data_IF_042663795317
#
_entry.id   IF_042663795317
#
_cell.length_a   1.000
_cell.length_b   1.000
_cell.length_c   1.000
_cell.angle_alpha   90.00
_cell.angle_beta   90.00
_cell.angle_gamma   90.00
#
_symmetry.space_group_name_H-M   'P 1'
#
loop_
_entity.id
_entity.type
_entity.pdbx_description
1 polymer ?
#
# COMPACT_ATOMS: atom_id res chain seq x y z
N UNK A 1 -24.27 21.86 -18.02
CA UNK A 1 -23.42 20.37 -18.55
C UNK A 1 -22.26 20.56 -19.59
N UNK A 2 -21.52 19.55 -19.30
CA UNK A 2 -19.63 19.65 -19.65
C UNK A 2 -19.84 19.32 -21.43
N UNK A 3 -19.36 19.70 -22.35
CA UNK A 3 -19.24 19.35 -23.62
C UNK A 3 -18.49 18.05 -23.71
N UNK A 4 -18.11 17.16 -22.75
CA UNK A 4 -17.32 16.03 -22.98
C UNK A 4 -17.52 15.59 -21.33
N UNK A 5 -18.06 14.18 -21.61
CA UNK A 5 -18.20 13.84 -20.01
C UNK A 5 -17.35 12.20 -20.32
N UNK A 6 -16.07 11.92 -20.45
CA UNK A 6 -15.68 10.78 -19.44
C UNK A 6 -15.63 10.38 -18.73
N UNK A 7 -16.29 8.55 -18.83
CA UNK A 7 -16.65 8.01 -17.94
C UNK A 7 -16.16 7.61 -17.48
N UNK A 8 -15.62 7.93 -15.58
CA UNK A 8 -14.12 7.41 -14.98
C UNK A 8 -14.07 5.42 -15.20
N UNK A 9 -12.72 5.05 -15.89
CA UNK A 9 -12.20 4.24 -15.83
C UNK A 9 -12.07 3.00 -14.45
N UNK A 10 -12.27 1.32 -14.65
CA UNK A 10 -12.08 0.85 -14.06
C UNK A 10 -11.15 0.72 -13.02
N UNK A 11 -10.85 0.74 -11.73
CA UNK A 11 -10.00 1.26 -10.69
C UNK A 11 -9.33 2.65 -10.69
N UNK A 12 -9.83 3.07 -11.56
CA UNK A 12 -8.91 4.53 -11.62
C UNK A 12 -9.05 5.23 -10.83
N UNK A 13 -8.55 6.33 -10.22
CA UNK A 13 -8.37 6.51 -8.93
C UNK A 13 -8.77 8.43 -9.02
N UNK A 14 -9.44 9.02 -8.20
CA UNK A 14 -10.26 10.33 -8.39
C UNK A 14 -8.98 11.26 -9.14
N UNK A 15 -8.13 11.62 -8.77
CA UNK A 15 -7.41 12.76 -8.81
C UNK A 15 -6.96 12.31 -10.38
N UNK A 16 -6.58 11.41 -11.21
CA UNK A 16 -6.32 10.41 -12.35
C UNK A 16 -7.63 11.08 -13.53
N UNK A 17 -9.10 11.12 -13.40
CA UNK A 17 -10.08 10.91 -13.60
C UNK A 17 -10.22 12.37 -13.82
N UNK A 18 -10.23 13.28 -12.75
CA UNK A 18 -10.33 14.72 -12.14
C UNK A 18 -9.55 15.61 -13.43
N UNK A 19 -8.39 14.77 -13.63
CA UNK A 19 -7.43 15.68 -14.58
C UNK A 19 -7.80 15.00 -16.25
N UNK A 20 -8.19 13.91 -16.44
CA UNK A 20 -8.81 13.46 -17.48
C UNK A 20 -10.03 14.39 -17.56
N UNK A 21 -11.12 14.37 -17.20
CA UNK A 21 -12.10 15.32 -17.37
C UNK A 21 -11.70 16.84 -17.82
N UNK A 22 -10.74 17.41 -17.42
CA UNK A 22 -10.00 18.88 -17.73
C UNK A 22 -9.88 18.65 -19.08
N UNK A 23 -8.76 17.59 -19.55
CA UNK A 23 -7.74 17.32 -20.44
C UNK A 23 -8.78 17.14 -21.58
N UNK A 24 -9.89 16.09 -21.40
CA UNK A 24 -10.85 16.19 -22.73
C UNK A 24 -11.54 16.90 -23.34
N UNK A 25 -11.96 17.96 -22.25
CA UNK A 25 -12.26 19.19 -22.13
C UNK A 25 -11.75 20.17 -23.03
N UNK A 26 -10.27 19.88 -23.09
CA UNK A 26 -9.37 20.83 -23.54
C UNK A 26 -8.93 22.14 -22.71
N UNK A 27 -9.08 22.26 -21.82
CA UNK A 27 -8.79 23.24 -20.79
C UNK A 27 -7.41 22.56 -19.47
N UNK A 28 -6.84 23.23 -19.12
CA UNK A 28 -5.99 22.95 -17.64
C UNK A 28 -6.66 22.86 -16.88
N UNK A 29 -6.09 21.98 -15.73
CA UNK A 29 -7.18 21.57 -14.82
C UNK A 29 -7.43 22.98 -13.69
N UNK A 30 -6.50 23.84 -13.86
CA UNK A 30 -6.78 24.94 -13.09
C UNK A 30 -7.86 25.74 -13.54
N UNK A 31 -8.00 25.77 -15.08
CA UNK A 31 -8.91 26.68 -15.69
C UNK A 31 -10.65 26.04 -15.64
N UNK A 32 -10.39 24.67 -15.72
CA UNK A 32 -11.22 23.87 -16.21
C UNK A 32 -12.25 23.99 -14.42
N UNK A 33 -11.21 23.53 -13.44
CA UNK A 33 -11.77 23.93 -12.24
C UNK A 33 -12.21 25.42 -11.42
N UNK A 34 -11.26 26.04 -11.83
CA UNK A 34 -12.02 26.88 -10.81
C UNK A 34 -12.35 28.08 -12.05
N UNK A 35 -12.01 28.18 -13.01
CA UNK A 35 -12.52 29.42 -13.77
C UNK A 35 -14.47 28.59 -14.24
N UNK A 36 -13.93 27.85 -15.46
CA UNK A 36 -15.42 27.04 -15.77
C UNK A 36 -16.25 26.40 -14.67
N UNK A 37 -15.71 24.91 -14.01
CA UNK A 37 -16.88 25.24 -13.05
C UNK A 37 -16.92 26.20 -11.80
N UNK A 38 -16.61 27.10 -11.85
CA UNK A 38 -16.26 28.22 -10.67
C UNK A 38 -16.07 27.85 -9.38
N UNK A 39 -14.86 26.42 -9.14
CA UNK A 39 -14.72 26.08 -7.80
C UNK A 39 -13.74 26.75 -7.18
N UNK A 40 -13.98 27.28 -6.19
CA UNK A 40 -13.07 28.22 -5.00
C UNK A 40 -12.48 27.22 -4.41
N UNK A 41 -12.44 25.91 -4.20
CA UNK A 41 -12.16 25.00 -2.91
C UNK A 41 -10.23 24.70 -3.64
N UNK A 42 -9.39 24.66 -2.45
CA UNK A 42 -7.97 24.23 -2.70
C UNK A 42 -7.94 22.66 -3.05
N UNK A 43 -8.14 22.24 -4.31
CA UNK A 43 -8.37 20.95 -4.60
C UNK A 43 -7.21 20.16 -4.68
N UNK A 44 -6.25 20.53 -5.17
CA UNK A 44 -4.77 20.00 -4.87
C UNK A 44 -4.06 20.27 -3.87
N UNK A 45 -4.30 20.98 -2.91
CA UNK A 45 -3.23 21.41 -1.52
C UNK A 45 -3.60 20.47 -0.32
N UNK A 46 -4.47 19.40 -0.85
CA UNK A 46 -4.67 18.50 -0.08
C UNK A 46 -4.95 17.06 -0.64
N UNK A 47 -4.65 16.05 0.01
CA UNK A 47 -4.59 14.75 -1.11
C UNK A 47 -6.10 14.13 -0.60
N UNK A 48 -6.91 15.04 -2.45
CA UNK A 48 -8.06 14.97 -3.01
C UNK A 48 -8.74 13.30 -3.09
N UNK A 49 -7.62 12.56 -3.16
CA UNK A 49 -7.83 10.72 -2.96
C UNK A 49 -7.72 10.14 -1.88
N UNK A 50 -7.52 10.83 -0.95
CA UNK A 50 -8.11 10.28 0.52
C UNK A 50 -9.38 11.08 0.97
N UNK A 51 -9.34 12.07 0.98
CA UNK A 51 -10.84 12.95 1.61
C UNK A 51 -10.88 14.04 0.80
N UNK A 52 -11.46 13.66 -0.17
CA UNK A 52 -12.05 14.95 -1.00
C UNK A 52 -13.21 15.80 -0.39
N UNK A 53 -12.76 16.81 -0.48
CA UNK A 53 -14.08 17.65 0.14
C UNK A 53 -15.86 17.34 -0.16
N UNK A 54 -16.65 17.55 0.63
CA UNK A 54 -17.77 17.12 0.06
C UNK A 54 -18.46 17.86 -1.38
N UNK A 55 -18.14 18.91 -1.13
CA UNK A 55 -18.59 20.07 -2.18
C UNK A 55 -18.31 19.71 -3.37
N UNK A 56 -17.20 19.26 -3.26
CA UNK A 56 -16.32 18.99 -4.64
C UNK A 56 -16.74 17.37 -5.39
N UNK A 57 -17.54 16.85 -4.34
CA UNK A 57 -18.36 15.63 -5.32
C UNK A 57 -19.47 15.74 -5.63
N UNK A 58 -20.34 17.00 -5.11
CA UNK A 58 -21.00 17.40 -5.53
C UNK A 58 -21.10 18.14 -6.47
N UNK A 59 -20.31 18.58 -7.07
CA UNK A 59 -19.81 19.49 -7.87
C UNK A 59 -19.42 18.43 -9.36
N UNK A 60 -18.78 17.33 -9.02
CA UNK A 60 -18.79 16.51 -9.52
C UNK A 60 -19.84 16.20 -10.75
N UNK A 61 -20.71 15.54 -9.02
CA UNK A 61 -21.93 14.88 -9.99
C UNK A 61 -22.98 15.36 -10.62
N UNK A 62 -23.06 16.88 -10.24
CA UNK A 62 -23.57 17.93 -10.77
C UNK A 62 -23.21 17.71 -12.63
N UNK A 63 -22.26 17.64 -12.60
CA UNK A 63 -21.49 18.44 -13.97
C UNK A 63 -20.88 16.58 -14.86
N UNK A 64 -21.60 15.51 -14.27
CA UNK A 64 -20.67 14.78 -15.14
C UNK A 64 -22.14 13.44 -14.63
N UNK A 65 -22.96 13.52 -13.78
CA UNK A 65 -24.44 12.46 -13.62
C UNK A 65 -23.37 11.01 -12.52
N UNK A 66 -22.28 11.31 -12.59
CA UNK A 66 -21.76 10.63 -11.34
C UNK A 66 -22.31 10.53 -10.17
N UNK A 67 -22.93 9.83 -9.40
CA UNK A 67 -23.32 9.81 -7.96
C UNK A 67 -21.78 9.72 -7.07
N UNK A 68 -22.38 10.46 -6.29
CA UNK A 68 -21.25 10.96 -5.20
C UNK A 68 -20.81 9.33 -4.49
N UNK A 69 -21.41 8.56 -4.33
CA UNK A 69 -21.19 7.12 -3.65
C UNK A 69 -20.15 6.51 -5.08
N UNK A 70 -20.43 6.42 -6.36
CA UNK A 70 -19.48 5.99 -7.32
C UNK A 70 -18.53 7.29 -7.17
N UNK A 71 -18.39 8.14 -6.93
CA UNK A 71 -16.73 9.09 -6.69
C UNK A 71 -16.16 8.51 -5.56
N UNK A 72 -17.17 8.01 -4.68
CA UNK A 72 -16.24 7.80 -3.44
C UNK A 72 -15.46 6.39 -3.41
N UNK A 73 -15.93 5.36 -4.51
CA UNK A 73 -15.46 3.98 -4.70
C UNK A 73 -14.00 4.68 -5.67
N UNK A 74 -13.78 5.51 -5.59
CA UNK A 74 -12.63 6.22 -5.97
C UNK A 74 -11.80 6.66 -5.82
N UNK A 75 -11.97 6.56 -3.92
CA UNK A 75 -10.92 7.45 -2.99
C UNK A 75 -10.10 5.88 -2.32
N UNK A 76 -9.34 6.51 -1.61
CA UNK A 76 -8.98 5.50 -0.24
C UNK A 76 -9.94 4.98 0.33
N UNK A 77 -10.94 5.55 0.59
CA UNK A 77 -11.98 5.35 1.83
C UNK A 77 -12.85 4.23 0.80
N UNK A 78 -12.70 3.74 0.26
CA UNK A 78 -13.33 2.13 -0.52
C UNK A 78 -12.50 1.09 -0.30
N UNK A 79 -11.03 1.64 0.64
CA UNK A 79 -10.48 0.23 1.06
C UNK A 79 -11.09 0.01 2.60
N UNK A 80 -11.57 1.05 3.58
CA UNK A 80 -11.97 1.01 4.79
C UNK A 80 -13.16 -0.49 4.92
N UNK A 81 -12.82 -0.99 5.77
CA UNK A 81 -13.26 -2.90 6.44
C UNK A 81 -12.73 -3.84 5.77
N UNK A 82 -11.92 -3.04 4.58
CA UNK A 82 -11.10 -4.22 4.08
C UNK A 82 -9.13 -4.67 3.84
N UNK A 83 -8.44 -3.32 4.49
CA UNK A 83 -7.06 -3.21 4.89
C UNK A 83 -6.70 -2.49 5.56
N UNK A 84 -7.55 -1.68 6.52
CA UNK A 84 -7.89 -0.48 7.41
C UNK A 84 -9.27 -0.36 7.72
N UNK A 85 -9.32 -0.34 9.44
CA UNK A 85 -10.94 -0.42 9.87
C UNK A 85 -11.16 1.53 9.44
N UNK A 86 -10.57 2.43 9.27
CA UNK A 86 -11.04 3.66 9.50
C UNK A 86 -9.74 4.08 8.97
N UNK A 87 -10.01 5.03 7.33
CA UNK A 87 -9.10 5.89 7.04
C UNK A 87 -8.75 7.10 7.79
N UNK A 88 -7.51 7.29 8.59
CA UNK A 88 -7.42 8.61 9.55
C UNK A 88 -7.74 9.93 8.68
N UNK A 89 -8.37 10.86 9.28
CA UNK A 89 -8.28 12.21 8.48
C UNK A 89 -6.98 12.61 8.39
N UNK A 90 -6.06 12.98 9.39
CA UNK A 90 -4.59 13.83 10.01
C UNK A 90 -3.73 12.18 9.87
N UNK A 91 -2.53 12.47 9.76
CA UNK A 91 -1.17 11.77 9.86
C UNK A 91 -1.78 10.65 9.08
N UNK A 92 -0.82 9.21 9.26
CA UNK A 92 -0.33 8.38 8.73
C UNK A 92 -1.73 7.70 8.44
N UNK A 93 -1.63 6.92 7.01
CA UNK A 93 -2.56 5.63 6.95
C UNK A 93 -2.03 4.47 6.80
N UNK A 94 -2.37 3.50 7.37
CA UNK A 94 -1.65 2.12 6.91
C UNK A 94 -2.13 1.62 5.81
N UNK A 95 -0.84 1.11 4.99
CA UNK A 95 -1.29 0.82 3.49
C UNK A 95 -1.35 1.86 2.71
N UNK A 96 -1.32 3.30 3.08
CA UNK A 96 -1.56 4.11 2.38
C UNK A 96 -0.07 5.13 1.80
N UNK A 97 0.16 5.04 0.76
CA UNK A 97 1.67 5.85 0.57
C UNK A 97 1.33 7.35 0.46
N UNK A 98 2.00 8.26 1.52
CA UNK A 98 1.97 9.51 1.70
C UNK A 98 2.01 10.11 0.73
N UNK A 99 1.43 10.58 -0.05
CA UNK A 99 2.07 11.84 -1.40
C UNK A 99 2.67 13.15 -0.74
N UNK A 100 2.67 13.38 0.56
CA UNK A 100 3.65 14.78 0.91
C UNK A 100 3.30 15.79 0.48
N UNK A 101 1.90 16.11 0.64
CA UNK A 101 1.50 17.28 0.10
C UNK A 101 1.86 18.43 0.44
N UNK A 102 2.21 19.03 -0.38
CA UNK A 102 2.75 20.56 -0.03
C UNK A 102 2.47 21.85 -1.01
N UNK A 103 1.01 22.49 -0.68
CA UNK A 103 0.39 23.06 -1.50
C UNK A 103 0.30 22.31 -2.81
N UNK A 104 0.12 22.88 -3.84
CA UNK A 104 0.17 21.74 -4.76
C UNK A 104 1.14 20.80 -5.81
N UNK A 105 2.01 20.56 -4.42
CA UNK A 105 3.43 19.69 -4.88
C UNK A 105 3.38 18.65 -4.19
N UNK A 106 4.11 17.38 -4.65
CA UNK A 106 4.06 16.41 -3.47
C UNK A 106 5.78 15.72 -3.54
N UNK A 107 6.00 15.97 -2.39
CA UNK A 107 7.47 15.66 -1.83
C UNK A 107 7.70 14.37 -1.59
N UNK A 108 6.51 13.24 -1.74
CA UNK A 108 6.87 12.35 -1.30
C UNK A 108 6.05 11.48 -3.15
N UNK A 109 7.13 10.14 -3.33
CA UNK A 109 6.57 9.39 -4.37
C UNK A 109 5.12 8.57 -4.05
N UNK A 110 4.08 9.69 -3.73
CA UNK A 110 2.85 8.59 -3.36
C UNK A 110 1.86 7.82 -4.21
N UNK A 111 2.49 7.98 -5.66
CA UNK A 111 1.43 7.51 -6.55
C UNK A 111 2.66 6.59 -7.51
N UNK A 112 2.22 5.54 -7.26
CA UNK A 112 3.07 4.76 -8.22
C UNK A 112 2.64 4.20 -9.59
N UNK A 113 3.38 3.58 -10.63
CA UNK A 113 2.91 3.18 -11.72
C UNK A 113 3.63 1.85 -12.36
N UNK A 114 2.87 1.21 -13.19
CA UNK A 114 3.53 0.14 -14.26
C UNK A 114 3.90 0.79 -15.52
N UNK A 115 5.06 1.01 -16.07
CA UNK A 115 5.08 1.57 -17.15
C UNK A 115 4.45 0.47 -18.62
N UNK A 116 4.19 -0.39 -18.25
CA UNK A 116 3.49 -1.22 -19.23
C UNK A 116 2.16 -1.31 -19.15
N UNK A 117 1.40 -1.27 -18.27
CA UNK A 117 0.26 -0.80 -17.97
C UNK A 117 -0.33 0.69 -18.74
N UNK A 118 0.61 1.81 -18.41
CA UNK A 118 0.27 2.67 -19.22
C UNK A 118 0.51 2.67 -20.79
N UNK A 119 0.74 1.51 -21.50
CA UNK A 119 1.48 1.68 -22.60
C UNK A 119 0.39 0.96 -23.35
N UNK A 120 -0.43 -0.08 -22.81
CA UNK A 120 -1.54 -1.35 -23.07
C UNK A 120 -2.67 -0.21 -23.06
N UNK A 121 -2.73 0.71 -21.74
CA UNK A 121 -3.74 1.57 -21.80
C UNK A 121 -4.58 2.23 -23.11
N UNK A 122 -5.48 1.79 -23.73
CA UNK A 122 -5.86 1.98 -24.83
C UNK A 122 -5.88 3.94 -24.33
N UNK A 123 -6.65 4.32 -23.21
CA UNK A 123 -6.23 5.68 -22.65
C UNK A 123 -5.93 5.66 -21.25
N UNK A 124 -4.48 6.06 -21.33
CA UNK A 124 -3.75 5.63 -20.09
C UNK A 124 -4.40 6.47 -18.65
N UNK A 125 -4.42 5.98 -17.87
CA UNK A 125 -4.86 6.40 -16.63
C UNK A 125 -3.93 6.01 -15.10
N UNK A 126 -4.74 6.44 -14.32
CA UNK A 126 -3.88 5.96 -12.92
C UNK A 126 -4.80 4.97 -12.29
N UNK A 127 -4.16 3.98 -11.29
CA UNK A 127 -5.05 3.09 -10.41
C UNK A 127 -4.90 3.70 -9.05
N UNK A 128 -6.04 2.85 -8.40
CA UNK A 128 -6.67 3.29 -7.66
C UNK A 128 -5.46 2.15 -6.29
N UNK A 129 -5.40 0.87 -6.89
CA UNK A 129 -4.76 -0.06 -5.71
C UNK A 129 -2.77 0.93 -6.05
N UNK A 130 -2.80 1.91 -6.88
CA UNK A 130 -1.02 2.27 -7.33
C UNK A 130 -0.61 2.73 -5.69
N UNK A 131 -1.77 3.76 -5.26
CA UNK A 131 -1.65 4.79 -3.91
C UNK A 131 -1.25 3.45 -3.04
N UNK A 132 -1.13 2.50 -3.24
CA UNK A 132 -1.51 1.39 -1.68
C UNK A 132 0.30 0.73 -1.61
N UNK A 133 0.84 0.98 0.04
CA UNK A 133 2.03 0.77 0.25
C UNK A 133 2.61 -0.78 -0.26
N UNK A 134 1.66 -1.98 -0.07
CA UNK A 134 1.70 -3.46 -0.36
C UNK A 134 1.86 -3.70 -2.26
N UNK A 135 1.27 -2.49 -3.18
CA UNK A 135 1.61 -2.99 -4.36
C UNK A 135 2.79 -2.63 -4.99
N UNK A 136 3.75 -3.26 -4.59
CA UNK A 136 4.86 -3.07 -4.91
C UNK A 136 5.26 -3.93 -6.39
N UNK A 137 4.21 -4.54 -7.13
CA UNK A 137 4.38 -5.50 -7.93
C UNK A 137 3.28 -5.39 -8.65
N UNK A 138 3.44 -5.39 -10.61
CA UNK A 138 2.08 -4.89 -11.46
C UNK A 138 1.40 -6.65 -11.09
N UNK A 139 0.36 -6.88 -10.89
CA UNK A 139 -0.12 -8.18 -10.75
C UNK A 139 -0.69 -8.71 -12.30
N UNK A 140 -0.38 -7.60 -13.24
CA UNK A 140 -0.84 -7.62 -14.77
C UNK A 140 0.38 -8.05 -15.18
N UNK A 141 1.76 -7.74 -15.50
CA UNK A 141 2.76 -7.49 -16.26
C UNK A 141 3.95 -9.03 -15.00
N UNK A 142 3.76 -8.55 -13.94
CA UNK A 142 4.66 -9.37 -13.38
C UNK A 142 5.80 -8.35 -12.75
N UNK A 143 5.65 -7.10 -12.96
CA UNK A 143 6.74 -6.01 -13.12
C UNK A 143 6.93 -5.21 -11.84
N UNK A 144 8.32 -4.95 -11.53
CA UNK A 144 7.96 -3.76 -10.46
C UNK A 144 7.71 -2.50 -10.66
N UNK A 145 6.99 -2.38 -9.79
CA UNK A 145 6.34 -0.83 -9.73
C UNK A 145 7.12 0.57 -9.48
N UNK A 146 7.45 1.32 -10.14
CA UNK A 146 8.21 2.80 -9.93
C UNK A 146 7.22 3.05 -9.53
N UNK A 147 7.65 4.61 -8.51
CA UNK A 147 6.90 5.52 -8.02
C UNK A 147 7.61 7.20 -8.34
N UNK A 148 8.62 6.95 -9.30
CA UNK A 148 9.13 8.30 -9.71
C UNK A 148 9.41 7.82 -11.43
N UNK A 149 10.03 9.26 -11.83
CA UNK A 149 10.22 8.95 -13.15
C UNK A 149 11.82 8.60 -13.15
N UNK A 150 12.17 7.99 -13.96
CA UNK A 150 13.38 7.05 -14.15
C UNK A 150 14.67 8.49 -14.21
N UNK A 151 13.97 9.31 -15.16
CA UNK A 151 15.31 10.41 -15.95
C UNK A 151 15.62 11.65 -15.23
N UNK A 152 14.61 12.13 -14.26
CA UNK A 152 14.57 13.41 -13.71
C UNK A 152 14.52 13.03 -11.99
N UNK A 153 13.66 11.64 -11.40
CA UNK A 153 13.56 11.40 -9.83
C UNK A 153 12.55 12.43 -9.38
N UNK A 154 11.71 13.28 -10.17
CA UNK A 154 10.29 13.59 -9.48
C UNK A 154 9.28 12.57 -9.42
N UNK A 155 8.74 13.02 -7.95
CA UNK A 155 7.62 11.80 -8.28
C UNK A 155 6.91 11.91 -9.12
N UNK A 156 5.75 11.37 -9.41
CA UNK A 156 4.42 10.98 -10.33
C UNK A 156 3.52 12.38 -9.85
N UNK A 157 3.18 13.48 -10.77
CA UNK A 157 2.14 14.88 -10.15
C UNK A 157 1.80 15.15 -11.53
N UNK A 158 0.95 14.22 -12.14
CA UNK A 158 0.45 14.77 -13.57
C UNK A 158 -0.85 15.66 -13.47
N UNK A 159 -1.27 16.05 -12.31
CA UNK A 159 -1.97 17.31 -12.05
C UNK A 159 -1.38 18.40 -11.98
N UNK A 160 -0.05 18.28 -12.49
CA UNK A 160 0.80 19.99 -12.34
C UNK A 160 1.45 20.38 -13.32
N UNK A 161 0.66 19.38 -14.81
CA UNK A 161 0.66 19.59 -16.34
C UNK A 161 -0.31 20.92 -16.47
N UNK A 162 -0.24 21.95 -17.59
CA UNK A 162 -0.96 22.71 -17.97
C UNK A 162 -0.46 23.99 -16.80
N UNK A 163 0.56 24.13 -16.02
CA UNK A 163 0.57 24.93 -15.50
C UNK A 163 2.12 25.62 -15.91
N UNK A 164 2.13 27.02 -15.96
CA UNK A 164 3.60 27.95 -16.57
C UNK A 164 2.93 28.52 -17.49
N UNK A 165 3.44 29.40 -18.15
CA UNK A 165 3.44 30.48 -19.07
C UNK A 165 3.14 29.70 -20.66
N UNK A 166 3.46 28.53 -21.23
CA UNK A 166 3.07 28.12 -22.08
C UNK A 166 1.49 27.94 -22.44
N UNK A 167 1.46 27.37 -20.74
CA UNK A 167 -0.49 26.57 -20.86
C UNK A 167 -0.89 25.59 -21.86
N UNK A 168 0.42 24.80 -22.17
CA UNK A 168 0.05 23.60 -23.52
C UNK A 168 -0.06 22.23 -22.71
N UNK A 169 -1.52 22.07 -23.37
CA UNK A 169 -2.02 20.75 -22.81
C UNK A 169 -1.25 19.53 -24.17
N UNK A 170 -0.47 19.22 -23.27
CA UNK A 170 0.04 17.88 -24.33
C UNK A 170 -1.04 16.85 -24.81
N UNK A 171 -1.00 16.08 -25.46
CA UNK A 171 -1.65 14.93 -25.56
C UNK A 171 -0.81 14.10 -25.16
N UNK A 172 -1.88 13.06 -24.43
CA UNK A 172 -1.57 11.80 -23.74
C UNK A 172 -0.76 12.79 -22.26
N UNK A 173 -1.02 13.85 -21.16
CA UNK A 173 -0.57 14.18 -20.65
C UNK A 173 -0.51 13.44 -19.06
N UNK A 174 -0.98 12.45 -18.94
CA UNK A 174 -0.73 11.78 -17.78
C UNK A 174 -0.13 11.14 -17.38
N UNK A 175 0.85 9.98 -19.27
CA UNK A 175 1.80 9.62 -19.29
C UNK A 175 3.00 10.52 -19.32
N UNK A 176 3.03 11.75 -19.37
CA UNK A 176 4.45 12.28 -18.99
C UNK A 176 4.71 12.85 -18.18
N UNK A 177 6.01 12.89 -17.52
CA UNK A 177 6.73 13.48 -16.45
C UNK A 177 6.36 14.88 -16.46
N UNK A 178 5.60 15.86 -15.26
CA UNK A 178 5.56 17.08 -15.27
C UNK A 178 6.44 17.97 -14.95
N UNK A 179 7.24 17.58 -14.39
CA UNK A 179 9.09 17.76 -14.32
C UNK A 179 9.91 18.01 -15.99
N UNK A 180 10.46 16.99 -16.45
CA UNK A 180 11.18 16.65 -17.89
C UNK A 180 10.28 16.66 -18.74
N UNK A 181 8.96 15.82 -19.09
CA UNK A 181 8.65 15.99 -19.76
C UNK A 181 8.81 14.33 -20.42
N UNK A 182 9.84 13.75 -20.18
CA UNK A 182 9.84 12.18 -20.12
C UNK A 182 8.42 11.38 -20.33
N UNK A 183 8.53 10.40 -21.31
CA UNK A 183 7.06 9.49 -21.55
C UNK A 183 6.89 8.64 -20.24
N UNK A 184 6.29 8.52 -19.62
CA UNK A 184 6.15 7.37 -18.67
C UNK A 184 6.38 5.56 -18.74
N UNK A 185 5.46 5.81 -20.00
CA UNK A 185 5.15 4.40 -20.60
C UNK A 185 6.73 3.66 -21.31
N UNK A 186 7.82 4.99 -21.34
CA UNK A 186 9.14 4.34 -22.08
C UNK A 186 9.82 4.14 -20.74
N UNK A 187 9.48 4.18 -19.45
CA UNK A 187 10.28 3.78 -18.20
C UNK A 187 10.51 2.38 -18.24
N UNK A 188 11.44 1.77 -17.80
CA UNK A 188 12.05 0.55 -17.82
C UNK A 188 11.73 -0.21 -16.75
N UNK A 189 10.72 -1.56 -17.73
CA UNK A 189 10.26 -2.33 -17.06
C UNK A 189 10.91 -3.78 -16.83
N UNK A 190 10.81 -3.82 -15.31
CA UNK A 190 11.83 -5.43 -14.69
C UNK A 190 11.35 -6.35 -14.46
N UNK A 191 11.19 -7.50 -13.89
CA UNK A 191 10.31 -8.15 -13.12
C UNK A 191 11.82 -7.96 -11.75
N UNK A 192 11.14 -8.57 -10.33
CA UNK A 192 11.71 -8.43 -9.47
C UNK A 192 12.65 -9.70 -9.17
N UNK A 193 13.57 -9.16 -9.13
CA UNK A 193 14.73 -10.45 -8.63
C UNK A 193 14.55 -11.09 -7.23
N UNK A 194 13.92 -12.26 -7.53
CA UNK A 194 13.25 -12.72 -6.27
C UNK A 194 13.19 -14.61 -7.03
N UNK A 195 14.26 -15.06 -6.18
CA UNK A 195 14.51 -17.10 -6.54
C UNK A 195 13.22 -17.88 -6.45
N UNK A 196 12.36 -17.66 -5.06
CA UNK A 196 11.24 -18.07 -4.42
C UNK A 196 10.41 -18.08 -5.29
N UNK A 197 9.50 -18.82 -5.99
CA UNK A 197 8.58 -18.45 -7.12
C UNK A 197 7.07 -18.76 -6.35
N UNK A 198 7.12 -19.74 -5.07
CA UNK A 198 5.89 -19.84 -4.55
C UNK A 198 5.90 -18.43 -3.96
N UNK A 199 6.59 -17.53 -2.84
CA UNK A 199 5.90 -16.84 -2.41
C UNK A 199 6.34 -15.23 -3.49
N UNK A 200 6.58 -15.58 -4.88
CA UNK A 200 6.52 -14.54 -5.74
C UNK A 200 5.29 -14.04 -6.41
N UNK A 201 4.64 -15.94 -6.24
CA UNK A 201 3.53 -16.02 -6.90
C UNK A 201 2.32 -15.42 -5.88
N UNK A 202 2.55 -16.01 -4.53
CA UNK A 202 1.85 -14.92 -3.34
C UNK A 202 1.43 -13.70 -3.07
N UNK A 203 2.36 -12.77 -3.13
CA UNK A 203 2.98 -11.67 -3.39
C UNK A 203 1.59 -10.92 -4.71
N UNK A 204 2.18 -11.52 -5.76
CA UNK A 204 1.08 -11.02 -7.31
C UNK A 204 -0.54 -11.49 -6.43
N UNK A 205 -0.87 -12.04 -6.16
CA UNK A 205 -2.07 -12.27 -5.84
C UNK A 205 -2.52 -11.40 -4.12
N UNK A 206 -1.73 -11.01 -3.46
CA UNK A 206 -1.82 -10.31 -2.75
C UNK A 206 -2.08 -9.11 -3.59
N UNK A 207 -1.58 -8.50 -4.46
CA UNK A 207 -1.90 -7.40 -5.30
C UNK A 207 -2.68 -7.33 -6.09
N UNK A 208 -3.24 -8.49 -6.44
CA UNK A 208 -4.67 -8.66 -7.53
C UNK A 208 -5.88 -9.34 -6.70
N UNK A 209 -5.67 -9.76 -5.36
CA UNK A 209 -7.09 -10.15 -4.75
C UNK A 209 -7.58 -9.77 -3.63
N UNK A 210 -6.59 -8.32 -2.88
CA UNK A 210 -6.98 -8.21 -1.71
C UNK A 210 -8.46 -7.90 -1.24
N UNK A 211 -9.26 -7.46 -2.46
CA UNK A 211 -10.66 -7.43 -2.02
C UNK A 211 -11.56 -8.72 -2.39
N UNK A 212 -11.10 -9.36 -2.23
CA UNK A 212 -11.96 -10.84 -2.95
C UNK A 212 -11.48 -12.10 -1.87
N UNK A 213 -10.20 -11.95 -1.29
CA UNK A 213 -9.73 -13.22 -0.63
C UNK A 213 -10.21 -13.32 0.77
N UNK A 214 -10.42 -14.50 1.21
CA UNK A 214 -10.34 -15.44 2.58
C UNK A 214 -8.69 -15.20 2.26
N UNK A 215 -7.93 -14.92 2.80
CA UNK A 215 -6.60 -15.25 2.76
C UNK A 215 -6.44 -16.40 3.97
N UNK A 216 -5.47 -17.74 3.40
CA UNK A 216 -4.98 -19.01 3.92
C UNK A 216 -3.68 -18.49 4.58
N UNK A 217 -3.36 -18.37 5.62
CA UNK A 217 -1.94 -18.46 6.60
C UNK A 217 -2.02 -19.50 7.67
N UNK A 218 -2.97 -20.93 7.35
CA UNK A 218 -3.23 -21.27 8.08
C UNK A 218 -4.77 -22.05 8.74
N UNK A 219 -4.78 -22.48 9.62
CA UNK A 219 -6.10 -23.00 10.27
C UNK A 219 -6.70 -21.59 10.85
N UNK A 220 -6.07 -20.83 11.45
CA UNK A 220 -6.57 -20.18 12.24
C UNK A 220 -6.81 -18.65 11.60
N UNK A 221 -6.91 -18.75 10.30
CA UNK A 221 -6.61 -17.57 9.61
C UNK A 221 -8.32 -17.28 9.51
N UNK A 222 -8.78 -15.77 10.03
CA UNK A 222 -9.96 -15.96 9.79
C UNK A 222 -10.62 -15.04 8.62
N UNK A 223 -11.38 -15.20 8.39
CA UNK A 223 -11.82 -15.09 6.76
C UNK A 223 -11.87 -13.28 6.65
N UNK A 224 -11.75 -12.35 7.05
CA UNK A 224 -11.47 -11.29 7.26
C UNK A 224 -10.21 -10.52 6.60
N UNK A 225 -10.20 -9.99 5.84
CA UNK A 225 -8.60 -9.58 4.86
C UNK A 225 -8.48 -8.42 6.17
N UNK A 226 -8.92 -8.16 6.81
CA UNK A 226 -7.80 -6.57 7.76
C UNK A 226 -7.10 -7.43 8.69
N UNK A 227 -7.21 -8.53 9.09
CA UNK A 227 -6.49 -9.15 10.24
C UNK A 227 -5.76 -9.65 10.03
N UNK A 228 -5.86 -10.10 8.17
CA UNK A 228 -4.62 -10.85 7.72
C UNK A 228 -3.57 -9.68 7.16
N UNK A 229 -3.84 -8.69 6.98
CA UNK A 229 -3.19 -7.32 6.44
C UNK A 229 -2.74 -6.76 8.18
N UNK A 230 -3.57 -6.94 9.14
CA UNK A 230 -2.83 -6.37 10.11
C UNK A 230 -1.20 -6.86 10.71
N UNK A 231 -1.52 -8.60 10.82
CA UNK A 231 -0.71 -9.01 10.89
C UNK A 231 0.81 -9.44 10.32
N UNK A 232 0.59 -8.98 8.67
CA UNK A 232 1.29 -8.51 7.70
C UNK A 232 2.32 -7.10 7.93
N UNK A 233 1.64 -6.30 8.73
CA UNK A 233 1.83 -5.47 9.09
C UNK A 233 2.75 -5.51 10.43
N UNK A 234 2.66 -6.33 11.15
CA UNK A 234 3.60 -6.56 12.06
C UNK A 234 4.91 -7.41 12.04
N UNK A 235 4.60 -7.98 11.04
CA UNK A 235 5.68 -9.22 10.29
C UNK A 235 6.78 -7.85 9.52
N UNK A 236 6.28 -7.12 9.08
CA UNK A 236 6.71 -6.31 8.34
C UNK A 236 8.01 -4.96 9.44
N UNK A 237 7.05 -4.41 10.46
CA UNK A 237 7.64 -4.11 11.27
C UNK A 237 8.33 -4.56 12.19
N UNK A 238 8.58 -5.59 12.44
CA UNK A 238 9.57 -6.83 13.08
C UNK A 238 11.10 -7.02 11.97
N UNK A 239 10.62 -6.96 11.01
CA UNK A 239 11.71 -7.16 9.98
C UNK A 239 12.06 -5.94 9.30
N UNK A 240 12.03 -4.82 9.92
CA UNK A 240 12.26 -3.23 9.95
C UNK A 240 12.88 -2.90 11.19
N UNK A 241 12.74 -3.73 12.15
CA UNK A 241 13.11 -3.28 13.30
C UNK A 241 14.34 -4.13 14.13
N UNK A 242 14.90 -4.16 15.37
CA UNK A 242 15.62 -4.59 16.11
C UNK A 242 16.03 -5.96 15.57
N UNK A 243 14.77 -6.58 15.59
CA UNK A 243 14.47 -8.32 14.45
C UNK A 243 15.05 -8.00 14.01
N UNK A 244 14.94 -7.32 12.77
CA UNK A 244 15.05 -7.98 11.20
C UNK A 244 16.64 -7.43 10.84
N UNK A 245 17.28 -6.70 12.43
CA UNK A 245 18.49 -6.40 11.83
C UNK A 245 19.23 -7.96 12.64
N UNK A 246 19.07 -8.61 13.32
CA UNK A 246 19.64 -9.90 14.00
C UNK A 246 19.36 -10.84 13.00
N UNK A 247 17.88 -10.78 11.96
CA UNK A 247 18.18 -12.24 11.59
C UNK A 247 18.68 -11.53 9.90
N UNK A 248 19.00 -10.80 9.23
CA UNK A 248 19.69 -10.30 8.13
C UNK A 248 20.68 -11.32 8.26
N UNK A 249 21.99 -11.53 8.47
CA UNK A 249 22.94 -12.57 8.35
C UNK A 249 21.93 -14.38 7.88
N UNK A 250 21.52 -14.73 8.64
CA UNK A 250 20.83 -15.96 7.97
C UNK A 250 20.11 -15.80 7.36
N UNK A 251 19.06 -14.41 6.71
CA UNK A 251 18.12 -14.32 5.85
C UNK A 251 19.24 -14.45 4.29
N UNK A 252 20.69 -13.67 4.44
CA UNK A 252 21.01 -13.84 3.43
C UNK A 252 21.94 -14.74 3.11
N UNK A 253 22.24 -15.93 4.26
CA UNK A 253 22.62 -17.00 4.19
C UNK A 253 21.87 -18.00 3.36
N UNK A 254 20.08 -17.54 3.47
CA UNK A 254 19.23 -18.44 2.25
C UNK A 254 19.22 -17.36 1.19
N UNK A 255 20.00 -16.79 1.02
CA UNK A 255 20.13 -15.86 -0.31
C UNK A 255 18.73 -14.55 -0.51
N UNK A 256 18.08 -14.06 0.63
CA UNK A 256 17.18 -13.52 0.90
C UNK A 256 18.14 -12.36 1.50
N UNK A 257 18.27 -11.15 0.43
CA UNK A 257 19.06 -9.74 0.56
C UNK A 257 18.06 -8.60 1.06
N UNK A 258 17.95 -7.77 2.12
CA UNK A 258 17.32 -7.21 2.65
C UNK A 258 18.16 -5.74 2.67
N UNK A 259 18.67 -5.09 1.43
CA UNK A 259 19.62 -3.97 1.44
C UNK A 259 19.35 -2.69 1.57
N UNK A 260 19.88 -2.05 2.18
CA UNK A 260 19.41 -0.52 2.28
C UNK A 260 18.51 -0.23 3.62
N UNK A 261 18.53 -0.99 4.19
CA UNK A 261 17.41 -0.81 5.69
C UNK A 261 18.37 0.20 6.67
N UNK A 262 19.77 0.06 6.45
CA UNK A 262 20.42 0.90 7.90
C UNK A 262 20.49 2.26 8.33
N UNK A 263 20.06 1.82 9.92
CA UNK A 263 20.63 3.19 10.43
C UNK A 263 19.66 4.28 10.74
N UNK A 264 18.67 4.22 9.50
CA UNK A 264 17.38 4.81 9.49
C UNK A 264 16.50 5.04 10.87
N UNK A 265 15.84 5.97 11.52
CA UNK A 265 15.01 6.12 12.16
C UNK A 265 13.81 5.21 12.26
N UNK A 266 12.81 4.36 13.26
CA UNK A 266 12.03 3.51 13.20
C UNK A 266 10.92 4.75 12.16
N UNK A 267 10.97 4.44 10.37
CA UNK A 267 10.00 4.87 9.63
C UNK A 267 8.95 3.95 10.12
N UNK A 268 7.48 4.00 9.17
CA UNK A 268 7.01 3.14 9.37
C UNK A 268 6.66 2.91 7.60
N UNK A 269 6.25 1.55 7.92
CA UNK A 269 6.28 0.49 6.25
C UNK A 269 6.30 1.84 4.89
N UNK A 270 4.78 2.53 5.33
CA UNK A 270 4.19 3.68 3.92
C UNK A 270 5.58 4.19 3.10
N UNK A 271 6.44 4.66 4.00
CA UNK A 271 7.77 5.94 4.06
C UNK A 271 8.94 5.46 3.49
N UNK A 272 9.05 3.64 3.32
CA UNK A 272 10.02 3.24 2.24
C UNK A 272 9.87 3.78 0.87
N UNK A 273 10.94 3.62 0.17
CA UNK A 273 10.95 3.37 -1.49
C UNK A 273 10.21 2.28 -1.96
N UNK A 274 9.67 2.56 -3.35
CA UNK A 274 8.62 1.23 -3.27
C UNK A 274 9.80 0.07 -3.66
N UNK A 275 11.28 0.06 -3.87
CA UNK A 275 12.07 -0.89 -4.24
C UNK A 275 12.46 -1.33 -2.62
N UNK A 276 12.60 -0.85 -1.45
CA UNK A 276 12.81 -1.43 0.19
C UNK A 276 10.97 -1.95 0.10
N UNK A 277 10.07 -1.61 0.30
CA UNK A 277 8.78 -2.03 0.20
C UNK A 277 8.69 -3.46 0.25
N UNK A 278 8.86 -3.42 -1.42
CA UNK A 278 8.82 -4.43 -2.41
C UNK A 278 9.84 -6.13 -1.69
N UNK A 279 10.74 -5.35 -1.19
CA UNK A 279 11.71 -6.78 -0.92
C UNK A 279 11.17 -6.92 0.47
N UNK A 280 10.57 -6.23 1.66
CA UNK A 280 10.31 -6.50 2.70
C UNK A 280 8.95 -7.29 2.35
N UNK A 281 8.09 -7.19 1.56
CA UNK A 281 6.67 -7.67 1.32
C UNK A 281 7.36 -9.19 0.70
N UNK A 282 8.26 -9.20 -0.01
CA UNK A 282 8.51 -10.54 -0.82
C UNK A 282 8.76 -11.24 0.15
N UNK A 283 10.05 -10.79 1.30
CA UNK A 283 10.48 -11.64 2.48
C UNK A 283 9.25 -12.15 3.42
N UNK A 284 8.49 -11.09 3.65
CA UNK A 284 6.81 -11.67 4.26
C UNK A 284 6.59 -12.67 3.66
N UNK A 285 5.98 -12.76 2.51
CA UNK A 285 5.44 -13.63 1.41
C UNK A 285 6.44 -15.03 1.21
N UNK A 286 7.65 -14.58 1.63
CA UNK A 286 8.34 -16.24 2.11
C UNK A 286 8.46 -16.57 3.11
N UNK A 287 7.90 -16.07 4.65
CA UNK A 287 7.85 -16.59 5.53
C UNK A 287 6.63 -17.08 5.53
N UNK A 288 5.80 -16.26 5.10
CA UNK A 288 3.92 -17.40 4.64
C UNK A 288 4.29 -18.26 3.90
N UNK A 289 5.26 -18.92 3.12
CA UNK A 289 5.15 -20.16 2.63
C UNK A 289 5.21 -21.09 3.22
N UNK A 290 4.26 -22.08 3.32
CA UNK A 290 4.38 -23.20 4.28
C UNK A 290 4.14 -22.93 5.69
N UNK A 291 3.38 -21.91 5.98
CA UNK A 291 3.25 -21.17 7.39
C UNK A 291 2.50 -22.39 8.37
N UNK A 292 3.53 -22.10 9.49
CA UNK A 292 4.11 -21.16 10.02
C UNK A 292 5.68 -21.61 10.40
N UNK A 293 5.82 -22.81 9.36
CA UNK A 293 7.45 -23.52 8.98
C UNK A 293 8.48 -22.13 9.16
N UNK A 294 8.75 -21.62 7.59
CA UNK A 294 9.53 -21.01 7.71
C UNK A 294 9.81 -19.72 8.47
N UNK A 295 8.68 -19.35 9.02
CA UNK A 295 8.37 -17.89 9.72
C UNK A 295 9.05 -18.46 11.20
N UNK A 296 9.34 -19.81 12.04
CA UNK A 296 9.65 -20.55 13.15
C UNK A 296 11.01 -20.79 13.50
N UNK A 297 11.49 -21.47 11.93
CA UNK A 297 13.01 -21.96 11.88
C UNK A 297 13.69 -20.82 12.05
N UNK A 298 13.05 -18.79 11.17
CA UNK A 298 14.10 -17.87 11.38
C UNK A 298 13.59 -17.57 12.80
N UNK A 299 12.76 -17.71 13.64
CA UNK A 299 12.52 -17.16 15.18
C UNK A 299 13.41 -18.09 15.91
N UNK A 300 13.76 -19.41 15.41
CA UNK A 300 14.27 -19.97 16.73
C UNK A 300 15.92 -20.16 16.06
N UNK A 301 16.48 -19.94 14.98
CA UNK A 301 18.04 -19.70 14.29
C UNK A 301 18.47 -18.23 15.02
N UNK A 302 17.32 -17.19 15.95
CA UNK A 302 17.93 -15.86 16.26
C UNK A 302 17.25 -15.85 17.93
N UNK A 303 16.51 -16.67 18.44
CA UNK A 303 16.23 -16.86 19.50
C UNK A 303 15.14 -15.77 19.72
N UNK A 304 13.98 -15.40 18.51
CA UNK A 304 12.93 -14.64 18.92
C UNK A 304 12.19 -15.49 19.93
N UNK A 305 11.49 -13.99 20.90
CA UNK A 305 10.33 -14.79 21.44
C UNK A 305 9.55 -14.23 21.25
N UNK A 306 7.81 -14.46 21.69
CA UNK A 306 6.50 -13.89 21.42
C UNK A 306 6.32 -12.59 22.22
N UNK A 307 7.31 -12.28 23.38
CA UNK A 307 7.78 -10.90 23.80
C UNK A 307 8.21 -9.49 22.85
N UNK A 308 8.90 -10.18 21.81
CA UNK A 308 9.28 -9.45 20.78
C UNK A 308 8.04 -8.62 20.09
N UNK A 309 7.52 -9.93 19.83
CA UNK A 309 6.06 -9.38 18.41
C UNK A 309 5.59 -8.21 19.90
N UNK A 310 4.66 -8.60 20.80
CA UNK A 310 4.09 -8.37 21.56
C UNK A 310 4.24 -6.69 22.08
N UNK A 311 5.59 -6.48 22.10
CA UNK A 311 6.14 -5.10 21.97
C UNK A 311 6.02 -4.48 20.77
N UNK A 312 6.32 -4.70 19.84
CA UNK A 312 5.58 -4.11 18.45
C UNK A 312 4.33 -3.79 18.24
N UNK A 313 3.36 -4.66 18.80
CA UNK A 313 1.72 -5.13 18.65
C UNK A 313 1.58 -5.35 19.34
N UNK A 314 1.24 -4.87 20.74
CA UNK A 314 -0.03 -5.69 21.64
C UNK A 314 -0.97 -6.42 21.19
N UNK A 315 -1.72 -6.09 20.32
CA UNK A 315 -3.04 -6.97 20.23
C UNK A 315 -2.45 -7.24 18.66
N UNK A 316 -1.73 -8.55 19.05
CA UNK A 316 -1.18 -9.13 17.72
C UNK A 316 -2.98 -10.28 17.03
N UNK A 317 -3.28 -9.99 15.63
CA UNK A 317 -4.32 -10.58 14.98
C UNK A 317 -4.19 -12.31 15.30
N UNK A 318 -5.37 -12.69 15.74
CA UNK A 318 -5.32 -14.02 16.00
C UNK A 318 -4.71 -15.29 15.57
N UNK A 319 -4.41 -15.50 14.31
CA UNK A 319 -3.36 -16.54 13.44
C UNK A 319 -1.99 -16.51 13.72
N UNK A 320 -1.83 -14.83 13.98
CA UNK A 320 -0.07 -15.13 14.53
C UNK A 320 0.04 -14.99 16.23
N UNK A 321 -0.90 -14.55 17.08
CA UNK A 321 -1.40 -14.90 17.95
C UNK A 321 -0.89 -16.32 18.36
N UNK A 322 -1.76 -17.07 18.03
CA UNK A 322 -1.68 -18.58 18.27
C UNK A 322 -0.38 -18.54 18.08
N UNK A 323 0.06 -18.94 16.75
CA UNK A 323 1.40 -19.14 16.69
C UNK A 323 2.93 -19.02 17.53
N UNK A 324 2.57 -16.93 17.96
CA UNK A 324 3.44 -16.75 18.61
C UNK A 324 3.43 -17.36 20.34
N UNK A 325 2.70 -17.86 20.70
CA UNK A 325 1.55 -18.43 22.29
C UNK A 325 2.42 -19.96 21.91
N UNK A 326 1.92 -20.66 20.66
CA UNK A 326 2.07 -21.84 20.90
C UNK A 326 3.41 -22.51 20.80
N UNK A 327 4.39 -21.81 19.90
CA UNK A 327 5.73 -22.04 20.21
C UNK A 327 6.72 -21.11 20.35
N UNK A 328 6.65 -19.46 21.07
CA UNK A 328 7.41 -18.96 20.68
C UNK A 328 7.44 -18.26 21.90
N UNK A 329 6.12 -18.66 23.14
CA UNK A 329 6.31 -18.50 24.45
C UNK A 329 7.09 -19.49 25.21
N UNK A 330 8.26 -18.52 25.87
CA UNK A 330 9.23 -19.03 26.57
C UNK A 330 9.13 -18.93 28.04
N UNK A 331 7.77 -18.33 28.43
CA UNK A 331 7.35 -18.09 29.91
C UNK A 331 7.11 -19.94 30.16
N UNK A 332 7.95 -20.17 31.78
CA UNK A 332 7.32 -21.38 32.07
C UNK A 332 6.04 -21.51 32.78
N UNK A 333 5.62 -22.41 32.46
CA UNK A 333 3.83 -22.32 32.66
C UNK A 333 3.41 -22.41 34.83
N UNK A 334 3.59 -21.12 35.49
CA UNK A 334 2.74 -21.47 36.58
C UNK A 334 1.48 -21.17 37.09
N UNK A 335 0.96 -22.35 37.55
CA UNK A 335 -0.32 -22.45 37.60
C UNK A 335 -0.69 -21.18 38.72
N UNK A 336 -1.89 -20.42 38.79
CA UNK A 336 -2.19 -19.70 39.59
C UNK A 336 -3.09 -20.03 40.43
N UNK A 337 -3.21 -18.96 41.79
CA UNK A 337 -3.68 -19.47 42.83
C UNK A 337 -4.98 -20.67 42.85
N UNK A 338 -5.67 -19.94 42.12
CA UNK A 338 -7.09 -21.18 41.58
C UNK A 338 -6.75 -22.15 41.16
N UNK A 339 -5.90 -22.35 39.92
CA UNK A 339 -5.58 -23.27 39.49
C UNK A 339 -4.48 -24.38 40.51
N UNK A 340 -3.40 -23.77 41.50
CA UNK A 340 -3.04 -24.45 42.67
C UNK A 340 -3.95 -24.89 43.67
N UNK A 341 -5.31 -24.20 44.38
CA UNK A 341 -6.34 -24.64 45.16
C UNK A 341 -7.12 -25.48 44.49
N UNK A 342 -7.30 -25.78 43.01
CA UNK A 342 -8.24 -26.85 42.27
C UNK A 342 -7.69 -28.05 42.01
N UNK A 343 -6.35 -28.19 42.50
CA UNK A 343 -5.38 -29.67 41.87
C UNK A 343 -5.17 -29.79 43.57
N UNK A 344 -5.09 -29.03 44.47
CA UNK A 344 -4.99 -29.54 45.90
C UNK A 344 -5.29 -31.06 46.28
N UNK A 345 -6.72 -30.96 46.19
CA UNK A 345 -7.74 -32.05 46.22
C UNK A 345 -7.61 -33.38 45.84
N UNK A 346 -6.91 -33.41 44.21
CA UNK A 346 -6.13 -34.38 43.97
C UNK A 346 -4.88 -34.76 44.21
N UNK A 347 -3.98 -33.93 44.52
CA UNK A 347 -3.12 -34.74 44.78
C UNK A 347 -2.77 -35.17 46.35
N UNK A 348 -3.79 -34.99 47.24
CA UNK A 348 -3.87 -35.25 48.47
C UNK A 348 -4.62 -36.85 48.17
N UNK A 349 -5.15 -37.05 47.62
CA UNK A 349 -5.83 -38.99 47.06
C UNK A 349 -4.43 -39.54 46.94
N UNK A 350 -3.46 -39.62 46.38
CA UNK A 350 -2.32 -39.84 46.32
C UNK A 350 -1.74 -40.16 47.06
#
# INVERSE_FOLDING_TARGET
>A
MLPAHPQPLPDEILSSWMVRLAFENGYSIHTFYANLLRCKLPIWTRDIDRHPHPAILALLERQTGQSVEALRLRTLQCYEGLIYDVLPQFGNAAWVRPAGVFHRDRRRAGMQFCPACLADDRVPYFRLRWRLAFYGLCHIHGTCMLDCCPWCGSPVMFHRHGIGRDRVIPHATLCLCSVCNADLREAPVAPPTWQDHASLQRYIDVCQLFSHRHWDCGEFTPGCSISFFHGLRVLLAALSGRFGIRIRPYLADLGIELNGMMGLPKVDYEYYRTAEQRQLMLTVMWLLEGWPARFLDVCYARQLTRSRLTSIEPELPYWLYRVAADYLDQRQYWPCEQELRAAAPYLERR
#
